data_IF_206746019288
#
_entry.id   IF_206746019288
#
_cell.length_a   1.000
_cell.length_b   1.000
_cell.length_c   1.000
_cell.angle_alpha   90.00
_cell.angle_beta   90.00
_cell.angle_gamma   90.00
#
_symmetry.space_group_name_H-M   'P 1'
#
loop_
_entity.id
_entity.type
_entity.pdbx_description
1 polymer ?
#
# COMPACT_ATOMS: atom_id res chain seq x y z
N UNK A 1 21.33 12.75 44.83
CA UNK A 1 21.61 11.44 44.36
C UNK A 1 19.82 11.08 43.72
N UNK A 2 19.05 11.11 44.83
CA UNK A 2 17.33 10.66 44.37
C UNK A 2 17.26 11.44 43.59
N UNK A 3 17.33 13.05 43.24
CA UNK A 3 16.69 13.48 42.01
C UNK A 3 17.13 13.14 40.62
N UNK A 4 18.70 13.03 41.05
CA UNK A 4 18.89 12.14 39.32
C UNK A 4 18.31 11.24 38.91
N UNK A 5 17.85 10.18 39.15
CA UNK A 5 16.73 8.84 39.56
C UNK A 5 15.60 9.44 39.32
N UNK A 6 15.24 10.16 39.90
CA UNK A 6 13.82 10.26 39.53
C UNK A 6 13.42 10.87 37.69
N UNK A 7 14.10 12.09 37.61
CA UNK A 7 14.97 12.79 36.51
C UNK A 7 15.14 11.79 35.37
N UNK A 8 15.77 10.61 35.65
CA UNK A 8 16.27 9.55 34.71
C UNK A 8 14.61 8.98 34.03
N UNK A 9 14.14 8.72 35.12
CA UNK A 9 12.73 7.48 35.02
C UNK A 9 11.75 8.53 34.76
N UNK A 10 11.63 9.83 34.84
CA UNK A 10 11.02 10.98 34.29
C UNK A 10 11.17 10.77 32.05
N UNK A 11 12.53 10.89 32.11
CA UNK A 11 13.11 10.84 30.77
C UNK A 11 12.67 9.52 30.12
N UNK A 12 12.93 8.47 30.70
CA UNK A 12 12.69 7.20 30.03
C UNK A 12 11.25 7.08 29.72
N UNK A 13 10.20 7.22 30.63
CA UNK A 13 8.63 7.10 30.60
C UNK A 13 8.20 7.98 29.35
N UNK A 14 9.09 8.77 29.06
CA UNK A 14 8.73 10.16 27.76
C UNK A 14 9.42 9.48 26.13
N UNK A 15 10.96 8.87 26.70
CA UNK A 15 11.10 8.49 25.30
C UNK A 15 10.57 6.78 25.01
N UNK A 16 10.14 6.40 26.21
CA UNK A 16 9.13 5.22 25.55
C UNK A 16 7.66 5.28 24.73
N UNK A 17 7.00 6.62 25.49
CA UNK A 17 6.05 7.46 24.80
C UNK A 17 6.39 7.24 23.36
N UNK A 18 7.16 8.56 23.15
CA UNK A 18 7.52 8.85 21.76
C UNK A 18 8.02 7.40 20.87
N UNK A 19 8.53 6.62 20.94
CA UNK A 19 8.72 5.80 20.66
C UNK A 19 7.53 4.54 19.99
N UNK A 20 6.76 4.47 20.99
CA UNK A 20 5.26 3.95 20.51
C UNK A 20 4.71 4.98 20.19
N UNK A 21 4.25 5.94 20.12
CA UNK A 21 3.77 6.83 19.30
C UNK A 21 4.46 6.71 17.68
N UNK A 22 5.68 7.09 17.51
CA UNK A 22 6.11 6.93 16.55
C UNK A 22 6.35 5.55 15.63
N UNK A 23 5.97 4.61 16.75
CA UNK A 23 5.69 3.09 15.74
C UNK A 23 4.54 2.66 15.05
N UNK A 24 3.74 3.22 15.86
CA UNK A 24 2.35 3.29 15.61
C UNK A 24 2.03 4.31 14.08
N UNK A 25 2.63 5.48 14.09
CA UNK A 25 2.69 6.45 13.01
C UNK A 25 3.29 5.77 12.05
N UNK A 26 4.19 4.90 11.69
CA UNK A 26 5.16 4.53 10.58
C UNK A 26 4.46 3.46 9.95
N UNK A 27 3.96 2.11 11.25
CA UNK A 27 2.97 1.41 11.03
C UNK A 27 2.06 1.74 9.90
N UNK A 28 1.22 2.63 10.02
CA UNK A 28 0.03 2.87 9.60
C UNK A 28 0.66 3.61 8.20
N UNK A 29 1.11 4.77 8.02
CA UNK A 29 1.58 5.58 6.76
C UNK A 29 2.30 4.29 6.17
N UNK A 30 3.17 3.58 6.98
CA UNK A 30 3.77 2.21 5.69
C UNK A 30 3.06 1.24 5.03
N UNK A 31 2.48 0.65 6.23
CA UNK A 31 1.32 -0.32 6.28
C UNK A 31 0.28 -0.21 5.34
N UNK A 32 -0.82 1.08 5.95
CA UNK A 32 -1.81 1.53 5.80
C UNK A 32 -2.27 1.71 4.61
N UNK A 33 -2.10 2.92 4.66
CA UNK A 33 -1.92 3.95 3.06
C UNK A 33 -1.71 3.17 1.55
N UNK A 34 -0.41 2.80 1.83
CA UNK A 34 0.29 2.01 0.56
C UNK A 34 -0.49 0.66 0.37
N UNK A 35 -0.93 0.40 1.21
CA UNK A 35 -1.99 -1.02 0.21
C UNK A 35 -3.19 -0.72 0.19
N UNK A 36 -3.54 0.01 1.27
CA UNK A 36 -5.40 0.72 0.50
C UNK A 36 -5.10 1.17 -0.85
N UNK A 37 -3.94 1.97 -1.47
CA UNK A 37 -3.61 2.73 -2.76
C UNK A 37 -3.16 1.28 -3.55
N UNK A 38 -2.52 0.27 -3.34
CA UNK A 38 -2.16 -0.52 -4.03
C UNK A 38 -3.85 -1.67 -4.53
N UNK A 39 -4.24 -2.26 -3.01
CA UNK A 39 -5.85 -2.33 -4.28
C UNK A 39 -6.72 -1.59 -4.48
N UNK A 40 -6.93 -0.30 -4.21
CA UNK A 40 -7.94 0.58 -5.24
C UNK A 40 -7.15 0.63 -6.52
N UNK A 41 -6.04 0.71 -6.98
CA UNK A 41 -5.50 1.01 -8.39
C UNK A 41 -5.17 -0.21 -8.73
N UNK A 42 -5.17 -1.67 -8.14
CA UNK A 42 -5.29 -2.84 -8.81
C UNK A 42 -7.08 -3.59 -9.23
N UNK A 43 -8.01 -2.84 -8.57
CA UNK A 43 -9.38 -2.77 -8.79
C UNK A 43 -9.41 -1.54 -10.03
N UNK A 44 -9.21 -0.83 -10.07
CA UNK A 44 -8.68 0.24 -11.47
C UNK A 44 -8.71 -0.58 -12.62
N UNK A 45 -7.40 -0.82 -12.31
CA UNK A 45 -6.57 -1.29 -13.98
C UNK A 45 -7.19 -2.70 -14.04
N UNK A 46 -7.76 -3.51 -13.65
CA UNK A 46 -8.71 -4.81 -13.83
C UNK A 46 -9.99 -4.23 -14.50
N UNK A 47 -10.56 -3.35 -13.93
CA UNK A 47 -12.11 -2.52 -14.40
C UNK A 47 -11.71 -2.45 -15.77
N UNK A 48 -10.46 -1.30 -16.19
CA UNK A 48 -10.14 -0.82 -17.53
C UNK A 48 -9.46 -1.89 -18.62
N UNK A 49 -9.53 -2.95 -17.67
CA UNK A 49 -8.85 -4.23 -18.59
C UNK A 49 -9.64 -5.65 -18.47
N UNK A 50 -11.12 -5.03 -19.14
CA UNK A 50 -11.85 -6.85 -18.66
C UNK A 50 -11.61 -7.84 -19.42
N UNK A 51 -10.84 -7.96 -20.70
CA UNK A 51 -9.89 -8.80 -21.23
C UNK A 51 -8.65 -9.49 -20.30
N UNK A 52 -7.86 -8.46 -19.66
CA UNK A 52 -7.46 -8.93 -18.42
C UNK A 52 -8.21 -9.64 -16.96
N UNK A 53 -8.65 -9.30 -16.84
CA UNK A 53 -10.17 -9.61 -15.55
C UNK A 53 -10.07 -11.30 -16.29
N UNK A 54 -11.20 -11.51 -17.03
CA UNK A 54 -11.15 -12.90 -17.48
C UNK A 54 -10.27 -13.96 -17.52
N UNK A 55 -8.99 -13.53 -17.82
CA UNK A 55 -7.87 -14.11 -17.78
C UNK A 55 -7.35 -14.61 -16.44
N UNK A 56 -7.55 -13.68 -15.52
CA UNK A 56 -7.01 -13.69 -14.16
C UNK A 56 -7.78 -14.47 -13.38
N UNK A 57 -8.99 -14.51 -13.54
CA UNK A 57 -10.38 -15.44 -13.45
C UNK A 57 -10.00 -16.39 -13.38
N UNK A 58 -9.85 -17.06 -14.81
CA UNK A 58 -9.96 -18.60 -15.15
C UNK A 58 -8.81 -19.46 -15.15
N UNK A 59 -7.36 -18.51 -14.72
CA UNK A 59 -6.15 -18.74 -14.09
C UNK A 59 -6.23 -19.80 -12.53
N UNK A 60 -7.29 -18.43 -11.58
CA UNK A 60 -8.02 -18.84 -10.09
C UNK A 60 -8.75 -20.04 -10.01
N UNK A 61 -9.50 -19.99 -11.14
CA UNK A 61 -10.88 -20.65 -10.94
C UNK A 61 -10.50 -22.45 -11.55
N UNK A 62 -8.78 -22.41 -12.68
CA UNK A 62 -8.60 -23.39 -12.58
C UNK A 62 -7.84 -24.09 -11.70
N UNK A 63 -6.75 -23.16 -10.67
CA UNK A 63 -6.19 -23.91 -9.74
C UNK A 63 -6.55 -23.84 -8.33
N UNK A 64 -7.48 -23.11 -8.11
CA UNK A 64 -8.21 -23.54 -6.66
C UNK A 64 -9.39 -23.85 -6.67
N UNK A 65 -10.03 -24.07 -7.88
CA UNK A 65 -11.45 -24.33 -8.01
C UNK A 65 -12.39 -23.16 -7.21
N UNK A 66 -13.76 -23.90 -7.96
CA UNK A 66 -14.48 -23.00 -7.36
C UNK A 66 -15.33 -23.26 -5.82
N UNK A 67 -14.93 -24.21 -4.93
CA UNK A 67 -15.48 -24.48 -3.74
C UNK A 67 -14.76 -24.20 -2.40
N UNK A 68 -13.53 -23.59 -2.88
CA UNK A 68 -12.80 -23.36 -1.67
C UNK A 68 -12.08 -21.85 -1.85
N UNK A 69 -11.71 -20.92 -0.85
CA UNK A 69 -10.76 -19.86 -0.83
C UNK A 69 -9.58 -20.72 -1.10
N UNK A 70 -8.90 -19.27 -1.79
CA UNK A 70 -7.18 -19.79 -2.37
C UNK A 70 -7.12 -19.25 -0.54
N UNK A 71 -5.55 -20.33 -0.11
CA UNK A 71 -4.66 -19.95 0.40
C UNK A 71 -3.14 -19.85 0.00
N UNK A 72 -2.42 -18.99 1.28
CA UNK A 72 -1.08 -18.28 0.34
C UNK A 72 -0.17 -19.34 -0.45
N UNK A 73 -0.41 -20.68 -0.17
CA UNK A 73 0.22 -21.89 -0.87
C UNK A 73 0.26 -21.91 -2.27
N UNK A 74 -1.19 -21.58 -2.85
CA UNK A 74 -1.78 -21.59 -4.57
C UNK A 74 -1.34 -20.41 -5.08
N UNK A 75 -0.44 -19.84 -4.39
CA UNK A 75 0.06 -18.18 -4.82
C UNK A 75 1.10 -18.88 -5.93
N UNK A 76 1.98 -19.61 -5.84
CA UNK A 76 3.34 -20.23 -6.68
C UNK A 76 2.31 -20.76 -8.01
N UNK A 77 1.29 -21.12 -8.03
CA UNK A 77 0.33 -21.53 -8.86
C UNK A 77 -0.20 -21.28 -9.93
N UNK A 78 0.07 -19.45 -9.58
CA UNK A 78 -1.05 -18.86 -9.99
C UNK A 78 0.00 -17.13 -11.33
N UNK A 79 0.57 -17.98 -11.76
CA UNK A 79 1.66 -17.22 -12.59
C UNK A 79 1.19 -15.72 -13.17
N UNK A 80 -0.39 -15.95 -13.88
CA UNK A 80 -0.65 -15.15 -14.36
C UNK A 80 -0.95 -13.56 -13.67
N UNK A 81 -1.92 -14.18 -12.40
CA UNK A 81 -2.08 -13.23 -11.67
C UNK A 81 -1.18 -12.36 -10.86
N UNK A 82 0.32 -12.77 -10.22
CA UNK A 82 1.10 -12.10 -9.63
C UNK A 82 1.39 -10.87 -11.04
N UNK A 83 1.85 -11.37 -12.27
CA UNK A 83 2.56 -10.74 -13.67
C UNK A 83 1.18 -9.66 -13.56
N UNK A 84 -0.11 -9.77 -13.11
CA UNK A 84 -0.98 -8.89 -13.89
C UNK A 84 -0.97 -7.63 -12.12
N UNK A 85 -0.27 -8.29 -11.10
CA UNK A 85 -0.49 -7.35 -10.24
C UNK A 85 1.05 -6.34 -10.09
N UNK A 86 2.06 -7.59 -10.66
CA UNK A 86 3.45 -6.88 -10.93
C UNK A 86 3.51 -5.62 -11.69
N UNK A 87 2.50 -5.89 -13.03
CA UNK A 87 2.25 -4.84 -13.93
C UNK A 87 1.41 -3.96 -13.64
N UNK A 88 0.18 -3.91 -12.44
CA UNK A 88 -0.27 -2.57 -12.09
C UNK A 88 0.60 -1.96 -11.37
N UNK A 89 1.78 -2.54 -10.61
CA UNK A 89 2.51 -1.78 -9.42
C UNK A 89 3.74 -1.22 -10.51
N UNK A 90 4.02 -1.49 -11.70
CA UNK A 90 4.84 -0.59 -12.72
C UNK A 90 3.85 0.04 -13.32
N UNK A 91 2.45 0.05 -13.27
CA UNK A 91 2.09 1.40 -14.25
C UNK A 91 1.81 2.66 -13.05
N UNK A 92 1.69 2.18 -12.25
CA UNK A 92 1.28 3.30 -11.07
C UNK A 92 2.20 2.32 -9.31
N UNK A 93 3.18 3.48 -9.71
CA UNK A 93 4.16 3.25 -8.28
C UNK A 93 3.29 4.10 -7.06
N UNK A 94 3.04 3.70 -6.04
CA UNK A 94 2.30 3.25 -5.00
C UNK A 94 3.35 4.41 -4.32
N UNK A 95 4.46 4.28 -4.26
CA UNK A 95 5.28 5.38 -4.05
C UNK A 95 6.40 5.76 -5.00
N UNK A 96 5.73 6.79 -5.66
CA UNK A 96 6.85 7.40 -6.56
C UNK A 96 8.10 7.77 -6.12
N UNK A 97 9.31 6.80 -6.36
CA UNK A 97 10.56 6.44 -6.24
C UNK A 97 11.52 7.88 -5.84
N UNK A 98 11.01 9.27 -5.97
CA UNK A 98 11.45 10.51 -5.34
C UNK A 98 10.21 11.30 -4.50
N UNK A 99 10.97 11.51 -3.15
CA UNK A 99 10.33 12.72 -2.80
C UNK A 99 10.52 13.80 -3.41
N UNK A 100 11.41 13.79 -4.17
CA UNK A 100 11.83 14.98 -4.99
C UNK A 100 10.51 15.34 -6.22
N UNK A 101 10.13 14.29 -6.72
CA UNK A 101 8.65 14.99 -7.35
C UNK A 101 7.46 14.15 -7.07
N UNK A 102 7.12 14.31 -5.31
CA UNK A 102 5.79 14.74 -4.77
C UNK A 102 5.71 16.53 -4.80
N UNK A 103 6.98 16.86 -4.16
CA UNK A 103 6.87 18.78 -4.27
C UNK A 103 6.26 19.17 -5.69
N UNK A 104 6.34 18.79 -7.11
CA UNK A 104 5.99 18.79 -8.12
C UNK A 104 4.22 18.60 -8.18
N UNK A 105 3.72 17.65 -7.82
CA UNK A 105 2.57 16.98 -7.84
C UNK A 105 1.81 17.77 -7.07
N UNK A 106 2.17 17.94 -5.60
CA UNK A 106 1.35 18.91 -4.59
C UNK A 106 1.40 19.95 -5.18
N UNK A 107 1.59 21.02 -6.40
CA UNK A 107 1.64 21.96 -6.72
C UNK A 107 0.87 21.81 -8.09
N UNK A 108 0.79 20.60 -8.86
CA UNK A 108 -0.07 20.80 -9.73
C UNK A 108 -1.37 20.13 -9.56
N UNK A 109 -1.59 19.39 -8.53
CA UNK A 109 -3.10 19.78 -7.84
C UNK A 109 -3.78 21.33 -7.25
N UNK A 110 -2.95 21.80 -8.34
CA UNK A 110 -4.22 23.02 -7.71
C UNK A 110 -5.80 23.01 -8.46
N UNK A 111 -6.45 23.33 -7.16
CA UNK A 111 -8.22 22.71 -7.23
C UNK A 111 -8.62 24.06 -7.93
N UNK A 112 -7.75 24.90 -8.54
CA UNK A 112 -8.49 25.55 -9.36
C UNK A 112 -8.39 25.59 -11.06
N UNK A 113 -7.74 24.52 -11.64
CA UNK A 113 -7.52 24.41 -12.73
C UNK A 113 -8.63 23.27 -13.73
N UNK A 114 -9.47 23.41 -12.55
CA UNK A 114 -11.10 22.53 -13.43
C UNK A 114 -11.70 23.53 -14.03
N UNK A 115 -11.57 24.42 -15.57
CA UNK A 115 -12.20 25.18 -16.24
C UNK A 115 -12.96 24.16 -16.82
N UNK A 116 -14.36 23.77 -17.33
CA UNK A 116 -15.06 23.38 -18.32
C UNK A 116 -15.57 24.28 -19.47
N UNK A 117 -14.33 24.09 -20.10
CA UNK A 117 -14.86 24.98 -21.67
C UNK A 117 -14.71 24.00 -22.74
#
# INVERSE_FOLDING_TARGET
MMQKISNQEEKLAYESEMIMKSAVAIASIGGTDTSRSAIALFILAIAMHPGVQQKAQAEIDSVVGTECLPDFSDRISLPYVDAVLKETLRWHNILPLSMSSILSFIHFVDINDWNPR
#
